data_IF_535931543034
#
_entry.id   IF_535931543034
#
_cell.length_a   1.000
_cell.length_b   1.000
_cell.length_c   1.000
_cell.angle_alpha   90.00
_cell.angle_beta   90.00
_cell.angle_gamma   90.00
#
_symmetry.space_group_name_H-M   'P 1'
#
loop_
_entity.id
_entity.type
_entity.pdbx_description
1 polymer ?
#
# COMPACT_ATOMS: atom_id res chain seq x y z
N UNK A 1 -8.06 5.05 -18.94
CA UNK A 1 -6.42 4.92 -17.78
C UNK A 1 -5.60 4.13 -18.51
N UNK A 2 -4.17 5.05 -17.71
CA UNK A 2 -3.47 4.13 -18.79
C UNK A 2 -2.62 3.13 -17.55
N UNK A 3 -1.89 1.80 -17.96
CA UNK A 3 -1.85 0.99 -16.93
C UNK A 3 -0.30 0.22 -16.89
N UNK A 4 0.26 0.12 -16.03
CA UNK A 4 1.45 -0.52 -15.76
C UNK A 4 1.37 -1.32 -14.74
N UNK A 5 2.45 -2.54 -15.22
CA UNK A 5 2.62 -3.46 -14.58
C UNK A 5 3.54 -3.01 -13.97
N UNK A 6 3.48 -2.76 -12.46
CA UNK A 6 4.21 -3.01 -11.48
C UNK A 6 5.51 -3.97 -11.32
N UNK A 7 4.27 -5.42 -11.21
CA UNK A 7 4.86 -6.76 -10.85
C UNK A 7 3.80 -7.64 -11.62
N UNK A 8 4.00 -9.03 -10.88
CA UNK A 8 3.40 -10.29 -12.17
C UNK A 8 1.50 -10.04 -11.14
N UNK A 9 1.56 -9.38 -9.82
CA UNK A 9 0.08 -9.30 -9.17
C UNK A 9 -0.32 -7.84 -9.23
N UNK A 10 0.41 -6.87 -9.33
CA UNK A 10 0.19 -5.96 -8.80
C UNK A 10 -0.43 -4.90 -10.26
N UNK A 11 -1.42 -4.71 -11.09
CA UNK A 11 -1.65 -3.15 -11.72
C UNK A 11 -1.65 -2.18 -11.36
N UNK A 12 -0.50 -1.49 -11.56
CA UNK A 12 -0.68 0.22 -11.26
C UNK A 12 -1.34 0.70 -12.38
N UNK A 13 -2.28 1.68 -11.42
CA UNK A 13 -3.20 2.64 -12.72
C UNK A 13 -2.78 4.23 -12.04
N UNK A 14 -2.34 4.63 -12.98
CA UNK A 14 -1.76 5.95 -13.28
C UNK A 14 -2.91 6.27 -13.27
N UNK A 15 -3.49 7.69 -12.30
CA UNK A 15 -4.34 8.46 -12.26
C UNK A 15 -3.51 9.88 -12.17
N UNK A 16 -4.40 10.81 -12.43
CA UNK A 16 -4.29 12.34 -12.70
C UNK A 16 -4.10 13.03 -11.29
N UNK A 17 -3.37 13.71 -10.84
CA UNK A 17 -3.22 14.62 -9.77
C UNK A 17 -4.42 15.01 -9.44
N UNK A 18 -4.93 14.89 -8.38
CA UNK A 18 -6.57 16.05 -7.77
C UNK A 18 -6.91 17.06 -8.11
N UNK A 19 -5.52 18.03 -8.41
CA UNK A 19 -5.58 19.56 -8.54
C UNK A 19 -5.76 19.20 -10.00
N UNK A 20 -5.35 18.62 -10.95
CA UNK A 20 -5.47 18.91 -12.28
C UNK A 20 -6.52 18.81 -12.96
N UNK A 21 -6.70 19.36 -13.56
CA UNK A 21 -7.93 19.57 -14.86
C UNK A 21 -7.79 20.22 -15.61
N UNK A 22 -8.24 19.71 -17.01
CA UNK A 22 -8.29 20.34 -18.22
C UNK A 22 -8.24 19.16 -19.57
N UNK A 23 -8.11 19.53 -20.35
CA UNK A 23 -8.33 18.93 -21.99
C UNK A 23 -6.89 18.17 -22.24
N UNK A 24 -6.99 16.84 -22.61
CA UNK A 24 -5.78 16.77 -23.09
C UNK A 24 -4.80 16.75 -24.31
N UNK A 25 -4.10 17.50 -24.08
CA UNK A 25 -3.24 17.52 -25.38
C UNK A 25 -2.88 16.60 -26.14
N UNK A 26 -1.82 15.90 -25.29
CA UNK A 26 -0.68 15.02 -25.64
C UNK A 26 -0.97 13.82 -24.83
N UNK A 27 -1.15 12.90 -25.21
CA UNK A 27 -0.76 11.28 -24.60
C UNK A 27 0.64 10.31 -25.17
N UNK A 28 1.09 9.79 -24.37
CA UNK A 28 2.69 9.19 -24.81
C UNK A 28 1.60 8.03 -25.22
N UNK A 29 1.85 7.48 -26.54
CA UNK A 29 1.91 6.18 -27.15
C UNK A 29 2.45 4.90 -25.98
N UNK A 30 1.79 3.57 -26.10
CA UNK A 30 2.18 2.23 -25.87
C UNK A 30 3.56 2.28 -25.84
N UNK A 31 4.75 1.90 -24.69
CA UNK A 31 6.23 1.93 -24.75
C UNK A 31 6.46 1.48 -23.46
N UNK A 32 7.73 1.56 -23.51
CA UNK A 32 8.40 1.53 -22.00
C UNK A 32 9.09 3.37 -21.72
N UNK A 33 9.00 3.43 -21.00
CA UNK A 33 9.38 4.94 -19.88
C UNK A 33 9.87 5.09 -18.61
N UNK A 34 10.35 5.66 -18.09
CA UNK A 34 10.92 6.25 -17.00
C UNK A 34 9.76 7.25 -15.75
N UNK A 35 9.80 7.07 -14.71
CA UNK A 35 9.23 7.47 -13.79
C UNK A 35 9.18 8.74 -13.98
N UNK A 36 10.14 9.62 -14.83
CA UNK A 36 10.62 11.20 -15.65
C UNK A 36 10.00 11.45 -16.46
N UNK A 37 9.85 10.87 -17.42
CA UNK A 37 9.10 10.84 -18.48
C UNK A 37 7.82 11.22 -18.96
N UNK A 38 7.72 12.53 -19.58
CA UNK A 38 6.00 13.12 -19.60
C UNK A 38 5.33 12.01 -20.60
N UNK A 39 4.12 11.53 -19.58
CA UNK A 39 3.20 10.97 -20.60
C UNK A 39 1.97 11.34 -20.76
N UNK A 40 1.78 12.70 -20.36
CA UNK A 40 0.38 13.13 -20.22
C UNK A 40 0.91 14.98 -20.75
N UNK A 41 -0.07 15.41 -21.75
CA UNK A 41 0.29 16.89 -21.49
C UNK A 41 -1.93 17.29 -21.48
N UNK A 42 -1.66 18.36 -20.10
CA UNK A 42 -3.40 18.67 -20.23
C UNK A 42 -3.17 19.91 -20.56
N UNK A 43 -4.14 20.82 -21.32
CA UNK A 43 -4.10 22.20 -21.54
C UNK A 43 -5.47 22.69 -20.86
N UNK A 44 -5.46 23.75 -20.11
CA UNK A 44 -6.61 24.45 -19.05
C UNK A 44 -6.30 26.05 -19.43
N UNK A 45 -7.20 26.80 -19.70
CA UNK A 45 -7.04 28.17 -19.66
C UNK A 45 -5.87 28.44 -20.22
N UNK A 46 -5.90 28.20 -21.58
CA UNK A 46 -4.46 28.49 -22.13
C UNK A 46 -3.08 27.73 -21.36
N UNK A 47 -3.18 27.81 -20.70
CA UNK A 47 -2.06 26.81 -19.96
C UNK A 47 -1.85 25.41 -20.12
N UNK A 48 -0.66 24.90 -20.62
CA UNK A 48 0.02 23.76 -20.58
C UNK A 48 0.93 22.86 -19.83
N UNK A 49 0.15 22.46 -18.87
CA UNK A 49 1.20 21.36 -17.88
C UNK A 49 1.31 20.05 -17.98
N UNK A 50 2.50 19.56 -18.06
CA UNK A 50 3.01 18.21 -18.44
C UNK A 50 3.26 17.08 -16.99
N UNK A 51 2.67 15.96 -17.44
CA UNK A 51 2.71 15.06 -16.09
C UNK A 51 3.80 13.69 -16.90
N UNK A 52 4.03 13.36 -15.49
CA UNK A 52 5.13 12.29 -15.43
C UNK A 52 4.08 11.24 -14.94
N UNK A 53 4.47 9.92 -14.83
CA UNK A 53 3.42 8.72 -14.37
C UNK A 53 3.56 8.69 -12.50
N UNK A 54 5.16 9.77 -12.20
CA UNK A 54 4.87 9.86 -10.90
C UNK A 54 4.56 11.23 -10.06
N UNK A 55 3.68 11.49 -8.74
CA UNK A 55 3.27 12.43 -8.18
C UNK A 55 4.04 12.48 -7.08
N UNK A 56 4.09 13.85 -6.74
CA UNK A 56 4.25 14.39 -4.94
C UNK A 56 3.28 14.23 -4.20
N UNK A 57 2.68 13.98 -3.16
CA UNK A 57 1.85 14.22 -2.45
C UNK A 57 2.43 14.45 -1.03
N UNK A 58 1.97 15.79 -0.46
CA UNK A 58 1.93 15.68 1.58
C UNK A 58 1.59 14.72 2.43
N UNK A 59 2.42 14.05 3.10
CA UNK A 59 2.13 13.10 3.64
C UNK A 59 0.93 13.25 4.85
N UNK A 60 1.13 14.59 5.32
CA UNK A 60 0.43 14.88 6.55
C UNK A 60 -1.33 15.54 5.67
N UNK A 61 -1.54 15.35 4.39
CA UNK A 61 -2.64 15.22 3.88
C UNK A 61 -3.13 13.96 3.10
N UNK A 62 -4.43 13.48 3.73
CA UNK A 62 -5.07 12.43 3.50
C UNK A 62 -5.20 12.77 1.84
N UNK A 63 -5.13 11.55 0.94
CA UNK A 63 -5.64 11.66 -0.62
C UNK A 63 -6.76 12.00 -0.54
N UNK A 64 -7.56 12.73 -1.38
CA UNK A 64 -8.72 12.88 -1.38
C UNK A 64 -9.64 11.59 -1.94
N UNK A 65 -11.27 12.05 -1.71
CA UNK A 65 -12.12 10.96 -2.27
C UNK A 65 -13.11 11.57 -2.54
N UNK A 66 -13.90 10.91 -3.45
CA UNK A 66 -15.38 11.83 -3.72
C UNK A 66 -16.23 11.55 -3.02
N UNK A 67 -16.20 10.37 -2.53
CA UNK A 67 -17.68 10.06 -0.80
C UNK A 67 -16.87 9.24 -0.55
N UNK A 68 -17.35 8.91 1.07
CA UNK A 68 -17.14 8.72 1.94
C UNK A 68 -18.83 7.04 1.93
N UNK A 69 -17.92 5.87 2.11
CA UNK A 69 -19.43 4.98 2.16
C UNK A 69 -18.90 3.80 3.55
N UNK A 70 -20.06 3.70 3.97
CA UNK A 70 -20.30 2.41 5.07
C UNK A 70 -19.94 1.26 4.38
N UNK A 71 -18.47 0.76 5.39
CA UNK A 71 -17.54 -0.73 4.91
C UNK A 71 -18.31 -2.05 5.42
N UNK A 72 -19.32 -2.70 4.58
CA UNK A 72 -20.03 -3.88 4.31
C UNK A 72 -19.06 -4.92 4.12
N UNK A 73 -17.82 -5.50 3.42
CA UNK A 73 -17.15 -6.32 3.00
C UNK A 73 -16.61 -6.67 4.25
N UNK A 74 -16.21 -8.40 5.05
CA UNK A 74 -15.76 -8.53 5.99
C UNK A 74 -14.19 -8.67 5.31
N UNK A 75 -13.32 -8.43 6.32
CA UNK A 75 -11.83 -8.42 6.07
C UNK A 75 -11.41 -9.84 6.70
N UNK A 76 -11.25 -10.73 6.04
CA UNK A 76 -10.81 -12.17 6.33
C UNK A 76 -9.55 -12.14 6.83
N UNK A 77 -8.98 -12.24 7.61
CA UNK A 77 -7.98 -12.64 8.91
C UNK A 77 -7.19 -13.72 8.29
N UNK A 78 -8.39 -15.09 8.25
CA UNK A 78 -7.52 -16.38 7.86
C UNK A 78 -7.39 -17.19 9.67
N UNK A 79 -8.01 -16.13 10.70
CA UNK A 79 -7.72 -16.86 12.00
C UNK A 79 -9.44 -17.01 12.32
N UNK A 80 -9.38 -18.34 12.89
CA UNK A 80 -10.90 -18.81 13.19
C UNK A 80 -11.37 -17.70 14.21
N UNK A 81 -10.28 -17.33 15.52
CA UNK A 81 -10.90 -16.62 16.84
C UNK A 81 -11.02 -14.98 16.12
N UNK A 82 -10.34 -14.54 15.54
CA UNK A 82 -10.42 -13.32 14.83
C UNK A 82 -11.74 -13.08 13.86
N UNK A 83 -11.80 -13.73 13.08
CA UNK A 83 -13.26 -13.68 11.68
C UNK A 83 -14.44 -14.53 12.36
N UNK A 84 -14.45 -14.95 14.07
CA UNK A 84 -15.83 -15.43 14.49
C UNK A 84 -15.83 -14.49 15.65
N UNK A 85 -15.08 -14.70 16.49
CA UNK A 85 -15.55 -13.37 18.01
C UNK A 85 -15.41 -12.32 17.65
N UNK A 86 -14.13 -11.48 17.20
CA UNK A 86 -13.93 -10.67 16.94
C UNK A 86 -13.65 -9.81 15.12
N UNK A 87 -14.87 -9.93 14.32
CA UNK A 87 -14.65 -10.00 12.87
C UNK A 87 -14.43 -8.36 13.07
N UNK A 88 -14.02 -8.07 11.48
CA UNK A 88 -13.45 -6.27 10.95
C UNK A 88 -14.18 -6.68 9.99
N UNK A 89 -13.59 -5.31 9.07
CA UNK A 89 -14.35 -5.16 8.34
C UNK A 89 -13.45 -4.47 7.01
N UNK A 90 -13.43 -4.59 5.55
CA UNK A 90 -12.27 -3.39 4.79
C UNK A 90 -12.71 -2.33 4.77
N UNK A 91 -11.95 -1.50 5.33
CA UNK A 91 -12.10 -0.13 5.91
C UNK A 91 -12.20 0.21 7.41
N UNK A 92 -12.66 -1.06 8.09
CA UNK A 92 -12.44 -0.58 9.47
C UNK A 92 -11.34 -0.31 10.40
N UNK A 93 -11.38 -0.48 11.48
CA UNK A 93 -9.94 0.29 12.01
C UNK A 93 -9.74 -1.00 13.57
N UNK A 94 -9.28 -1.89 13.56
CA UNK A 94 -8.29 -2.41 14.54
C UNK A 94 -7.21 -2.39 15.56
N UNK A 95 -7.30 -2.62 16.78
CA UNK A 95 -6.11 -2.55 17.36
C UNK A 95 -6.09 -3.90 18.20
N UNK A 96 -4.71 -4.22 18.53
CA UNK A 96 -4.22 -5.54 18.81
C UNK A 96 -3.69 -5.09 20.11
N UNK A 97 -3.68 -4.72 21.09
CA UNK A 97 -2.80 -4.52 22.38
C UNK A 97 -2.65 -5.68 23.08
N UNK A 98 -1.19 -5.69 23.30
CA UNK A 98 -0.62 -7.26 24.12
C UNK A 98 0.75 -6.87 24.98
N UNK A 99 1.40 -7.66 25.60
CA UNK A 99 2.78 -7.34 26.59
C UNK A 99 3.69 -8.02 25.25
N UNK A 100 4.73 -7.69 25.40
CA UNK A 100 6.19 -7.76 24.25
C UNK A 100 6.11 -9.80 24.41
N UNK A 101 6.74 -10.16 23.49
CA UNK A 101 5.95 -11.74 23.20
C UNK A 101 5.00 -12.24 22.88
N UNK A 102 3.53 -11.54 23.55
CA UNK A 102 2.43 -11.79 22.87
C UNK A 102 1.84 -12.74 21.58
N UNK A 103 2.77 -12.42 20.74
CA UNK A 103 2.61 -12.88 19.59
C UNK A 103 2.05 -11.73 18.37
N UNK A 104 2.11 -10.03 18.57
CA UNK A 104 1.54 -9.46 17.89
C UNK A 104 1.71 -9.23 16.28
N UNK A 105 3.36 -9.41 16.06
CA UNK A 105 4.18 -9.65 15.07
C UNK A 105 3.53 -10.76 14.43
N UNK A 106 3.33 -11.78 15.09
CA UNK A 106 2.97 -13.24 13.71
C UNK A 106 1.49 -12.80 13.86
N UNK A 107 0.76 -12.50 13.95
CA UNK A 107 -0.77 -11.72 13.45
C UNK A 107 -1.15 -10.99 12.92
N UNK A 108 0.01 -9.72 12.49
CA UNK A 108 0.29 -9.09 11.38
C UNK A 108 0.97 -9.57 10.45
N UNK A 109 1.92 -10.34 10.36
CA UNK A 109 2.24 -10.93 9.60
C UNK A 109 1.51 -12.23 8.25
N UNK A 110 0.45 -13.29 9.59
CA UNK A 110 -0.67 -13.78 9.30
C UNK A 110 -1.70 -13.02 8.27
N UNK A 111 -1.81 -12.32 8.95
CA UNK A 111 -2.85 -10.61 7.89
C UNK A 111 -1.95 -10.30 6.42
N UNK A 112 -0.95 -9.98 6.53
CA UNK A 112 -0.30 -9.55 5.68
C UNK A 112 -0.59 -11.14 4.41
N UNK A 113 -0.53 -12.03 4.88
CA UNK A 113 -0.28 -13.56 4.36
C UNK A 113 -1.56 -13.64 3.70
N UNK A 114 -2.90 -14.05 4.97
CA UNK A 114 -3.76 -14.81 4.49
C UNK A 114 -5.26 -13.76 4.34
N UNK A 115 -4.52 -12.39 4.57
CA UNK A 115 -5.75 -11.35 4.34
C UNK A 115 -6.31 -11.15 2.93
N UNK A 116 -7.87 -10.68 2.59
CA UNK A 116 -8.46 -10.68 1.38
C UNK A 116 -8.20 -9.23 0.87
N UNK A 117 -7.29 -8.72 1.49
CA UNK A 117 -6.93 -7.22 0.94
C UNK A 117 -6.29 -7.77 -0.46
N UNK A 118 -6.20 -6.64 -0.88
CA UNK A 118 -5.23 -6.55 -2.54
C UNK A 118 -3.60 -6.15 -2.11
N UNK A 119 -3.40 -5.28 -1.46
CA UNK A 119 -2.08 -4.90 -1.24
C UNK A 119 -1.85 -4.94 0.35
N UNK A 120 -0.56 -4.13 0.75
CA UNK A 120 -0.56 -4.96 2.40
C UNK A 120 0.72 -3.21 2.79
N UNK A 121 -0.12 -2.21 3.35
CA UNK A 121 1.26 -1.34 3.90
C UNK A 121 1.28 -1.43 5.31
N UNK A 122 2.73 -2.48 5.14
CA UNK A 122 3.59 -2.70 6.87
C UNK A 122 4.09 -1.24 7.46
N UNK A 123 3.68 -0.80 8.33
CA UNK A 123 4.65 0.12 8.95
C UNK A 123 5.10 -0.17 10.58
N UNK A 124 6.29 -0.42 10.37
CA UNK A 124 7.28 -0.96 11.61
C UNK A 124 7.67 0.92 12.69
N UNK A 125 6.79 1.00 13.27
CA UNK A 125 7.16 2.50 14.05
C UNK A 125 7.72 2.03 15.87
N UNK A 126 9.05 2.23 15.68
CA UNK A 126 9.59 1.81 17.10
C UNK A 126 10.01 0.74 17.16
N UNK A 127 10.02 -0.30 16.62
CA UNK A 127 9.90 -1.89 16.49
C UNK A 127 11.62 -1.68 17.05
N UNK A 128 11.58 -3.05 17.64
CA UNK A 128 13.29 -3.66 17.88
C UNK A 128 13.94 -3.82 16.34
N UNK A 129 15.34 -3.21 16.26
CA UNK A 129 15.56 -3.55 15.19
C UNK A 129 16.43 -5.38 14.98
N UNK A 130 15.92 -5.62 15.81
CA UNK A 130 15.53 -7.72 15.01
C UNK A 130 14.36 -8.14 14.94
N UNK A 131 13.26 -7.97 15.39
CA UNK A 131 12.25 -7.99 14.64
C UNK A 131 11.83 -7.49 13.31
N UNK A 132 12.32 -6.19 13.27
CA UNK A 132 12.25 -5.62 11.59
C UNK A 132 13.29 -6.42 10.79
N UNK A 133 14.50 -6.99 10.97
CA UNK A 133 15.53 -7.31 10.50
C UNK A 133 14.45 -8.68 10.14
N UNK A 134 14.15 -9.67 10.93
CA UNK A 134 12.89 -11.03 11.18
C UNK A 134 11.97 -10.72 9.99
N UNK A 135 11.31 -9.97 9.55
CA UNK A 135 10.34 -9.23 9.23
C UNK A 135 10.65 -9.29 7.72
N UNK A 136 11.80 -8.07 7.61
CA UNK A 136 12.79 -8.30 5.89
C UNK A 136 13.18 -9.40 5.48
N UNK A 137 13.37 -10.17 6.38
CA UNK A 137 14.07 -11.70 5.87
C UNK A 137 13.08 -12.73 5.65
N UNK A 138 11.79 -13.39 6.75
CA UNK A 138 10.98 -14.16 6.06
C UNK A 138 9.75 -13.50 5.09
N UNK A 139 9.24 -11.55 4.81
CA UNK A 139 8.55 -11.64 4.22
C UNK A 139 8.98 -12.16 2.53
N UNK A 140 10.12 -12.33 2.26
CA UNK A 140 10.30 -12.80 1.08
C UNK A 140 10.16 -14.08 0.97
N UNK A 141 10.33 -14.90 1.85
CA UNK A 141 10.07 -15.89 1.99
C UNK A 141 8.28 -16.87 2.10
N UNK A 142 7.88 -15.57 2.35
CA UNK A 142 6.36 -16.02 2.67
C UNK A 142 6.01 -15.99 0.92
N UNK A 143 5.34 -17.50 0.59
CA UNK A 143 4.55 -17.32 -0.40
C UNK A 143 2.80 -17.43 -0.42
N UNK A 144 2.27 -16.78 -1.18
CA UNK A 144 0.46 -17.12 -1.13
C UNK A 144 0.30 -17.97 -2.47
N UNK A 145 -0.82 -18.48 -2.04
CA UNK A 145 -1.56 -18.91 -3.46
C UNK A 145 -2.55 -18.67 -3.93
N UNK A 146 -2.52 -18.18 -5.11
CA UNK A 146 -3.32 -17.31 -6.02
C UNK A 146 -4.42 -17.78 -5.90
N UNK A 147 -5.86 -17.34 -5.85
CA UNK A 147 -7.01 -18.14 -7.15
C UNK A 147 -6.72 -19.24 -8.54
N UNK A 148 -5.67 -19.12 -9.00
CA UNK A 148 -5.25 -19.34 -10.19
C UNK A 148 -4.46 -20.30 -10.10
N UNK A 149 -3.92 -20.77 -8.70
CA UNK A 149 -2.81 -21.99 -8.21
C UNK A 149 -1.86 -21.61 -8.36
N UNK A 150 -1.36 -20.28 -9.01
CA UNK A 150 0.20 -19.92 -8.98
C UNK A 150 0.70 -19.37 -7.46
N UNK A 151 1.50 -19.82 -7.29
CA UNK A 151 2.54 -19.68 -6.06
C UNK A 151 3.34 -17.91 -6.65
N UNK A 152 2.79 -16.88 -5.26
CA UNK A 152 3.60 -15.72 -5.10
C UNK A 152 4.00 -15.30 -4.23
N UNK A 153 5.02 -14.58 -4.33
CA UNK A 153 5.72 -13.95 -3.04
C UNK A 153 4.97 -13.03 -2.00
N UNK A 154 4.58 -12.20 -1.39
CA UNK A 154 3.39 -11.38 -0.29
C UNK A 154 4.28 -10.31 -0.33
N UNK A 155 5.71 -10.14 -0.17
CA UNK A 155 6.58 -8.78 -0.93
C UNK A 155 6.28 -8.39 -2.15
N UNK A 156 5.47 -9.00 -3.43
CA UNK A 156 4.94 -8.22 -4.36
C UNK A 156 4.13 -7.62 -4.25
N UNK A 157 3.03 -7.55 -3.22
CA UNK A 157 2.06 -6.74 -2.78
C UNK A 157 2.14 -5.73 -1.74
N UNK A 158 3.26 -5.97 -0.85
CA UNK A 158 3.69 -5.43 0.28
C UNK A 158 4.40 -4.62 -0.09
N UNK A 159 3.92 -3.19 0.64
CA UNK A 159 4.89 -1.77 1.10
C UNK A 159 5.69 -1.97 2.52
N UNK A 160 6.70 -1.93 2.87
CA UNK A 160 7.62 -1.99 4.01
C UNK A 160 7.78 -0.36 4.33
N UNK A 161 7.27 0.12 5.76
CA UNK A 161 7.97 1.48 6.20
C UNK A 161 8.52 0.80 7.02
N UNK A 162 10.30 0.62 7.63
CA UNK A 162 10.75 0.24 8.14
C UNK A 162 11.43 1.64 9.56
N UNK A 163 11.34 1.43 10.56
CA UNK A 163 11.88 2.53 11.33
C UNK A 163 11.71 1.87 12.92
N UNK A 164 13.30 1.76 13.11
CA UNK A 164 13.42 0.80 14.43
C UNK A 164 13.65 2.06 15.32
N UNK A 165 13.62 1.12 16.78
CA UNK A 165 13.51 1.84 17.95
C UNK A 165 14.77 2.42 18.16
N UNK A 166 15.91 2.56 17.27
CA UNK A 166 17.29 3.53 17.78
C UNK A 166 17.30 4.41 16.26
N UNK A 167 16.06 5.01 15.84
CA UNK A 167 15.65 6.10 14.75
C UNK A 167 15.32 7.00 15.39
N UNK A 168 15.41 8.28 14.91
CA UNK A 168 14.75 9.79 15.30
C UNK A 168 13.64 9.31 16.01
N UNK A 169 13.68 10.05 16.69
CA UNK A 169 12.19 10.13 17.64
C UNK A 169 11.07 10.72 16.32
N UNK A 170 11.40 12.18 15.64
CA UNK A 170 10.72 12.71 14.30
C UNK A 170 10.44 11.68 13.18
N UNK A 171 11.44 10.92 12.63
CA UNK A 171 10.82 9.91 12.30
C UNK A 171 9.85 8.99 12.57
N UNK A 172 9.82 8.70 13.69
CA UNK A 172 8.33 7.88 13.92
C UNK A 172 7.22 8.10 14.21
N UNK A 173 7.01 9.58 14.06
CA UNK A 173 5.63 10.18 13.80
C UNK A 173 5.95 10.34 12.21
N UNK A 174 6.67 10.96 11.88
CA UNK A 174 6.43 10.76 10.12
C UNK A 174 6.61 9.13 9.63
N UNK A 175 6.98 8.30 9.72
CA UNK A 175 6.31 7.03 9.62
C UNK A 175 5.66 6.36 9.06
N UNK A 176 4.05 6.70 10.32
CA UNK A 176 3.45 6.29 10.18
C UNK A 176 1.94 7.85 9.23
N UNK A 177 2.46 8.63 8.81
CA UNK A 177 1.93 9.53 8.02
C UNK A 177 2.14 9.08 6.53
#
# INVERSE_FOLDING_TARGET
MQTVFENSLMQHHVALPPDAMGKITYIAPPGQYSLKDTVLELEFQGVKKQFTMLQTWPVRTPRPVATKLAADTPLLTGQRVLDALFPSVLGGTCAIPGAFGCGKTVISQALSKYSNSDAVVYVGCGERGNEMAEVLMDFPQLTMTLPDGREESVMKRTTLVANTSNMPVAAREASIY
#
